data_IF_582695088970
#
_entry.id   IF_582695088970
#
_cell.length_a   1.000
_cell.length_b   1.000
_cell.length_c   1.000
_cell.angle_alpha   90.00
_cell.angle_beta   90.00
_cell.angle_gamma   90.00
#
_symmetry.space_group_name_H-M   'P 1'
#
loop_
_entity.id
_entity.type
_entity.pdbx_description
1 polymer ?
#
# COMPACT_ATOMS: atom_id res chain seq x y z
N UNK A 1 -8.47 0.63 -6.90
CA UNK A 1 -7.56 0.95 -6.57
C UNK A 1 -7.45 1.44 -4.81
N UNK A 2 -7.03 0.73 -4.53
CA UNK A 2 -7.32 1.85 -2.50
C UNK A 2 -6.16 1.24 -1.68
N UNK A 3 -5.86 1.86 -0.86
CA UNK A 3 -4.42 1.90 -0.38
C UNK A 3 -5.31 2.01 1.12
N UNK A 4 -5.15 1.46 2.63
CA UNK A 4 -5.74 1.96 3.30
C UNK A 4 -4.72 1.59 4.68
N UNK A 5 -4.72 2.49 5.65
CA UNK A 5 -3.68 2.49 6.65
C UNK A 5 -4.74 2.77 7.75
N UNK A 6 -4.34 1.62 8.54
CA UNK A 6 -5.22 1.63 10.27
C UNK A 6 -4.22 1.97 10.79
N UNK A 7 -4.42 3.39 11.30
CA UNK A 7 -3.88 4.08 11.98
C UNK A 7 -3.17 3.59 13.23
N UNK A 8 -4.35 2.71 13.71
CA UNK A 8 -4.13 2.24 15.45
C UNK A 8 -3.51 1.18 15.50
N UNK A 9 -3.03 0.65 14.17
CA UNK A 9 -1.61 -0.62 14.25
C UNK A 9 -0.56 -0.03 13.51
N UNK A 10 -0.15 1.18 13.30
CA UNK A 10 0.54 2.04 12.59
C UNK A 10 1.87 2.68 13.63
N UNK A 11 3.01 1.93 13.17
CA UNK A 11 3.93 2.48 14.62
C UNK A 11 4.86 3.94 14.28
N UNK A 12 4.66 3.95 12.49
CA UNK A 12 5.63 5.45 12.00
C UNK A 12 7.18 5.01 11.70
N UNK A 13 7.15 3.54 11.55
CA UNK A 13 8.41 3.08 11.42
C UNK A 13 9.29 3.83 9.72
N UNK A 14 8.10 4.57 8.81
CA UNK A 14 8.59 4.74 7.71
C UNK A 14 8.97 3.75 6.69
N UNK A 15 8.91 2.19 6.71
CA UNK A 15 9.05 1.17 5.99
C UNK A 15 8.42 1.39 4.53
N UNK A 16 7.29 1.50 4.57
CA UNK A 16 6.33 2.19 3.30
C UNK A 16 6.73 3.18 2.44
N UNK A 17 7.44 4.26 3.35
CA UNK A 17 7.87 5.03 2.58
C UNK A 17 9.59 4.67 2.14
N UNK A 18 10.04 3.94 2.62
CA UNK A 18 11.94 3.61 2.37
C UNK A 18 11.44 2.34 1.07
N UNK A 19 10.26 1.86 0.63
CA UNK A 19 10.62 0.25 0.34
C UNK A 19 9.50 0.94 -0.86
N UNK A 20 8.92 1.20 -0.79
CA UNK A 20 7.80 1.78 -2.21
C UNK A 20 8.64 2.46 -3.19
N UNK A 21 8.66 1.91 -4.61
CA UNK A 21 10.03 1.84 -5.67
C UNK A 21 9.35 3.46 -6.07
N UNK A 22 7.85 3.05 -6.09
CA UNK A 22 7.20 4.70 -6.85
C UNK A 22 7.17 6.10 -5.71
N UNK A 23 7.55 5.46 -4.33
CA UNK A 23 7.58 6.47 -3.45
C UNK A 23 6.35 7.05 -3.19
N UNK A 24 4.93 6.64 -3.25
CA UNK A 24 3.70 7.28 -2.71
C UNK A 24 3.13 8.10 -1.77
N UNK A 25 4.12 7.35 -0.42
CA UNK A 25 4.27 7.75 0.98
C UNK A 25 4.85 8.83 1.42
N UNK A 26 4.15 10.01 2.35
CA UNK A 26 4.79 10.63 2.95
C UNK A 26 4.58 10.50 4.34
N UNK A 27 4.98 11.36 5.34
CA UNK A 27 4.41 11.09 6.98
C UNK A 27 3.62 12.33 6.77
N UNK A 28 2.59 11.79 7.98
CA UNK A 28 1.92 13.01 7.96
C UNK A 28 2.11 13.74 8.93
N UNK A 29 1.76 14.94 9.26
CA UNK A 29 1.95 15.90 10.50
C UNK A 29 1.04 15.65 11.82
N UNK A 30 0.26 15.01 11.77
CA UNK A 30 -0.64 14.24 12.62
C UNK A 30 -0.46 13.04 12.94
N UNK A 31 -0.18 13.24 14.30
CA UNK A 31 -0.17 11.96 15.16
C UNK A 31 -1.33 11.01 15.33
N UNK A 32 -1.28 9.53 15.73
CA UNK A 32 -2.49 8.74 15.85
C UNK A 32 -2.36 8.52 17.26
N UNK A 33 -3.60 8.36 18.13
CA UNK A 33 -3.82 8.02 19.67
C UNK A 33 -2.39 7.67 20.79
N UNK A 34 -1.40 6.51 19.40
CA UNK A 34 -0.38 5.98 20.34
C UNK A 34 0.99 7.12 20.19
N UNK A 35 1.06 8.35 19.74
CA UNK A 35 1.57 9.01 19.65
C UNK A 35 2.65 9.18 18.59
N UNK A 36 2.40 8.40 17.46
CA UNK A 36 3.22 7.75 16.01
C UNK A 36 2.70 8.78 15.05
N UNK A 37 3.60 9.36 13.58
CA UNK A 37 3.14 9.89 13.18
C UNK A 37 2.80 9.08 12.00
N UNK A 38 1.65 8.67 10.94
CA UNK A 38 1.42 7.55 10.43
C UNK A 38 1.44 8.35 9.20
N UNK A 39 2.05 7.41 7.95
CA UNK A 39 2.32 8.10 7.03
C UNK A 39 1.25 7.64 5.96
N UNK A 40 0.94 8.66 4.82
CA UNK A 40 -0.15 8.67 4.23
C UNK A 40 -0.44 8.66 2.69
N UNK A 41 -1.05 7.78 1.73
CA UNK A 41 0.20 7.83 0.68
C UNK A 41 -0.35 9.12 -0.10
N UNK A 42 0.60 10.15 -0.21
CA UNK A 42 0.61 11.76 -0.93
C UNK A 42 0.55 11.24 -2.68
N UNK A 43 0.87 10.45 -3.13
CA UNK A 43 0.73 10.15 -4.45
C UNK A 43 0.06 9.04 -4.82
N UNK A 44 -1.22 8.57 -4.77
CA UNK A 44 -1.64 7.14 -5.11
C UNK A 44 -1.82 6.72 -6.76
N UNK A 45 -1.77 7.88 -7.27
CA UNK A 45 -1.68 7.29 -8.81
C UNK A 45 -0.59 7.19 -9.69
N UNK A 46 0.64 7.11 -8.59
CA UNK A 46 2.02 6.62 -8.95
C UNK A 46 1.71 5.03 -8.55
N UNK A 47 1.17 4.49 -7.66
CA UNK A 47 1.21 3.22 -7.18
C UNK A 47 0.67 2.16 -8.45
N UNK A 48 1.79 1.24 -8.59
CA UNK A 48 1.90 0.24 -9.09
C UNK A 48 1.21 -1.04 -8.76
N UNK A 49 0.29 -1.17 -7.56
CA UNK A 49 -0.47 -2.12 -6.97
C UNK A 49 0.79 -3.33 -7.04
N UNK A 50 2.50 -2.71 -6.40
CA UNK A 50 2.93 -4.07 -6.37
C UNK A 50 3.01 -4.88 -4.90
N UNK A 51 2.01 -4.15 -3.93
CA UNK A 51 1.95 -5.28 -2.91
C UNK A 51 3.02 -5.11 -1.68
N UNK A 52 4.22 -4.19 -2.04
CA UNK A 52 5.30 -4.37 -1.32
C UNK A 52 5.41 -3.59 -0.25
N UNK A 53 4.30 -2.49 0.35
CA UNK A 53 4.65 -1.50 1.35
C UNK A 53 3.20 -2.31 2.56
N UNK A 54 2.30 -3.57 1.62
CA UNK A 54 1.70 -4.55 2.72
C UNK A 54 2.74 -5.76 3.30
N UNK A 55 2.89 -6.00 2.37
CA UNK A 55 4.47 -6.99 2.82
C UNK A 55 5.45 -6.71 3.37
N UNK A 56 5.99 -5.55 3.38
CA UNK A 56 6.84 -5.57 4.40
C UNK A 56 6.31 -4.45 5.86
N UNK A 57 5.18 -3.99 5.94
CA UNK A 57 4.77 -3.70 6.98
C UNK A 57 5.04 -4.50 8.10
N UNK A 58 5.76 -4.16 9.38
CA UNK A 58 5.65 -5.00 10.30
C UNK A 58 4.51 -5.28 11.26
N UNK A 59 3.83 -4.68 11.23
CA UNK A 59 2.70 -4.29 12.07
C UNK A 59 1.07 -4.81 11.26
N UNK A 60 1.20 -4.77 9.89
CA UNK A 60 0.33 -5.19 9.30
C UNK A 60 -0.67 -4.12 9.16
N UNK A 61 -0.51 -3.04 9.26
CA UNK A 61 -0.94 -1.45 9.68
C UNK A 61 -1.49 -1.22 7.91
N UNK A 62 -1.08 -1.29 7.07
CA UNK A 62 -1.20 -1.55 5.34
C UNK A 62 -2.16 -2.70 4.38
N UNK A 63 -3.35 -1.76 3.89
CA UNK A 63 -3.89 -2.85 2.86
C UNK A 63 -4.20 -2.22 1.89
N UNK A 64 -3.85 -3.36 1.00
CA UNK A 64 -3.66 -2.66 -0.68
C UNK A 64 -5.19 -3.74 -1.47
N UNK A 65 -6.13 -2.32 -2.24
CA UNK A 65 -7.27 -3.43 -2.83
C UNK A 65 -7.10 -3.68 -4.55
N UNK A 66 -6.16 -4.94 -4.63
CA UNK A 66 -5.84 -4.50 -6.69
C UNK A 66 -6.95 -4.32 -6.99
N UNK A 67 -6.91 -3.48 -8.51
CA UNK A 67 -7.58 -3.89 -9.32
C UNK A 67 -8.12 -4.83 -9.82
N UNK A 68 -8.88 -5.71 -10.34
CA UNK A 68 -9.41 -6.71 -10.84
C UNK A 68 -8.95 -6.69 -12.21
N UNK A 69 -7.96 -7.27 -12.53
CA UNK A 69 -7.69 -7.42 -13.89
C UNK A 69 -8.85 -8.73 -15.12
N UNK A 70 -9.59 -8.55 -15.51
CA UNK A 70 -9.89 -8.98 -16.56
C UNK A 70 -9.32 -9.85 -16.50
N UNK A 71 -9.24 -11.67 -16.44
CA UNK A 71 -8.71 -12.53 -17.31
C UNK A 71 -9.18 -13.23 -18.33
N UNK A 72 -8.19 -12.61 -19.47
CA UNK A 72 -8.38 -12.89 -21.27
C UNK A 72 -8.37 -14.84 -21.22
N UNK A 73 -9.19 -15.14 -20.55
CA UNK A 73 -8.95 -16.89 -21.17
C UNK A 73 -8.87 -17.01 -22.58
N UNK A 74 -7.66 -17.39 -22.98
CA UNK A 74 -7.04 -17.79 -24.43
C UNK A 74 -8.41 -18.84 -24.49
N UNK A 75 -9.50 -19.05 -25.08
CA UNK A 75 -9.27 -20.42 -25.68
C UNK A 75 -8.30 -20.73 -26.37
N UNK A 76 -7.50 -21.90 -26.18
CA UNK A 76 -6.72 -22.81 -27.28
C UNK A 76 -8.00 -23.60 -27.93
N UNK A 77 -8.42 -23.29 -29.44
CA UNK A 77 -8.99 -23.84 -29.95
C UNK A 77 -7.22 -24.44 -30.97
N UNK A 78 -7.28 -25.87 -30.78
CA UNK A 78 -6.18 -26.41 -31.28
C UNK A 78 -6.31 -28.21 -31.67
N UNK A 79 -6.82 -28.51 -32.71
CA UNK A 79 -6.85 -29.50 -33.34
C UNK A 79 -7.52 -30.86 -33.17
#
# INVERSE_FOLDING_TARGET
MAITIIKDFCKGCGFCISYCPKKVYDLSNEMNKKGYRVPYPARIEDCTECGLCDMYCPDFAILLEKTKKKEKTKEKEGR
#
